data_IF_931669166029
#
_entry.id   IF_931669166029
#
_cell.length_a   1.000
_cell.length_b   1.000
_cell.length_c   1.000
_cell.angle_alpha   90.00
_cell.angle_beta   90.00
_cell.angle_gamma   90.00
#
_symmetry.space_group_name_H-M   'P 1'
#
loop_
_entity.id
_entity.type
_entity.pdbx_description
1 polymer ?
#
# COMPACT_ATOMS: atom_id res chain seq x y z
N UNK A 1 2.65 13.88 -21.67
CA UNK A 1 2.65 13.20 -19.88
C UNK A 1 2.60 12.07 -19.73
N UNK A 2 2.71 11.00 -19.13
CA UNK A 2 2.77 9.61 -18.93
C UNK A 2 1.27 9.86 -18.17
N UNK A 3 0.80 8.39 -18.55
CA UNK A 3 -0.92 8.58 -17.60
C UNK A 3 -0.28 7.52 -16.34
N UNK A 4 -0.81 7.92 -15.41
CA UNK A 4 -0.51 7.22 -14.17
C UNK A 4 -1.82 6.98 -13.18
N UNK A 5 -1.78 5.65 -12.94
CA UNK A 5 -2.92 5.27 -12.11
C UNK A 5 -2.19 5.10 -11.20
N UNK A 6 -2.85 5.61 -9.19
CA UNK A 6 -2.78 4.86 -8.40
C UNK A 6 -3.88 3.79 -7.60
N UNK A 7 -3.20 3.29 -6.72
CA UNK A 7 -4.49 2.21 -6.29
C UNK A 7 -4.30 2.17 -4.73
N UNK A 8 -5.25 3.00 -3.78
CA UNK A 8 -5.38 3.02 -2.72
C UNK A 8 -6.02 1.41 -2.28
N UNK A 9 -5.76 0.63 -1.39
CA UNK A 9 -6.42 -0.60 -1.19
C UNK A 9 -6.88 -0.92 0.29
N UNK A 10 -7.99 -1.73 0.89
CA UNK A 10 -8.16 -2.31 1.91
C UNK A 10 -7.16 -4.00 1.73
N UNK A 11 -7.06 -4.28 2.86
CA UNK A 11 -6.10 -5.54 2.67
C UNK A 11 -7.33 -6.56 2.48
N UNK A 12 -7.00 -7.88 1.46
CA UNK A 12 -7.82 -8.86 1.21
C UNK A 12 -9.21 -8.16 -0.16
N UNK A 13 -9.01 -6.95 -0.35
CA UNK A 13 -10.01 -6.08 -1.47
C UNK A 13 -9.73 -6.55 -2.72
N UNK A 14 -9.07 -6.74 -3.07
CA UNK A 14 -8.60 -7.54 -4.49
C UNK A 14 -7.62 -6.55 -5.33
N UNK A 15 -7.54 -5.29 -4.37
CA UNK A 15 -6.66 -3.91 -5.25
C UNK A 15 -5.24 -4.03 -6.05
N UNK A 16 -4.82 -4.91 -5.44
CA UNK A 16 -3.51 -5.51 -6.13
C UNK A 16 -3.75 -6.25 -6.86
N UNK A 17 -4.61 -6.72 -6.93
CA UNK A 17 -5.05 -7.94 -8.63
C UNK A 17 -5.54 -6.87 -9.75
N UNK A 18 -6.55 -6.21 -9.30
CA UNK A 18 -7.16 -4.70 -10.03
C UNK A 18 -6.23 -4.38 -10.51
N UNK A 19 -4.70 -4.33 -9.58
CA UNK A 19 -3.67 -2.66 -10.23
C UNK A 19 -3.06 -3.78 -11.48
N UNK A 20 -2.60 -4.75 -11.03
CA UNK A 20 -1.75 -5.88 -12.21
C UNK A 20 -2.95 -6.43 -13.39
N UNK A 21 -3.88 -6.44 -13.16
CA UNK A 21 -4.85 -6.57 -14.34
C UNK A 21 -5.08 -5.18 -15.06
N UNK A 22 -5.69 -4.01 -14.69
CA UNK A 22 -5.24 -2.67 -14.91
C UNK A 22 -4.02 -2.67 -16.48
N UNK A 23 -2.41 -2.99 -15.48
CA UNK A 23 -1.24 -2.21 -15.95
C UNK A 23 -1.74 -3.09 -17.46
N UNK A 24 -1.52 -4.64 -17.27
CA UNK A 24 -1.93 -6.04 -18.45
C UNK A 24 -2.63 -5.57 -19.77
N UNK A 25 -3.93 -5.15 -18.99
CA UNK A 25 -5.02 -4.68 -20.26
C UNK A 25 -5.01 -3.26 -20.97
N UNK A 26 -3.99 -1.94 -20.57
CA UNK A 26 -3.43 -0.98 -20.91
C UNK A 26 -2.28 -1.13 -21.15
N UNK A 27 -1.89 -1.79 -21.02
CA UNK A 27 -0.29 -2.33 -21.39
C UNK A 27 1.01 -1.14 -20.91
N UNK A 28 0.72 -0.87 -19.62
CA UNK A 28 0.98 -0.16 -18.48
C UNK A 28 2.43 -0.83 -17.72
N UNK A 29 3.13 0.38 -17.01
CA UNK A 29 4.17 -0.85 -16.33
C UNK A 29 3.46 -0.97 -14.79
N UNK A 30 3.77 -1.76 -14.23
CA UNK A 30 2.92 -2.27 -12.81
C UNK A 30 4.07 -2.03 -11.84
N UNK A 31 3.83 -1.64 -10.12
CA UNK A 31 4.61 -1.42 -9.34
C UNK A 31 3.87 -1.84 -8.53
N UNK A 32 4.28 -2.47 -7.39
CA UNK A 32 4.32 -2.86 -5.94
C UNK A 32 5.16 -2.83 -5.12
N UNK A 33 5.96 -4.60 -4.92
CA UNK A 33 6.68 -5.05 -4.83
C UNK A 33 8.64 -4.13 -5.04
N UNK A 34 8.14 -4.57 -6.17
CA UNK A 34 9.74 -3.73 -6.84
C UNK A 34 10.25 -2.56 -6.09
N UNK A 35 9.26 -1.52 -5.50
CA UNK A 35 9.25 -0.33 -4.89
C UNK A 35 10.34 -0.61 -3.24
N UNK A 36 9.53 -1.29 -2.79
CA UNK A 36 9.75 -2.09 -1.66
C UNK A 36 11.78 -2.59 -2.01
N UNK A 37 12.10 -3.42 -3.01
CA UNK A 37 13.47 -3.61 -3.27
C UNK A 37 14.24 -2.43 -3.35
N UNK A 38 13.53 -1.52 -4.11
CA UNK A 38 14.35 -0.20 -4.32
C UNK A 38 14.94 0.82 -3.61
N UNK A 39 13.71 0.71 -2.40
CA UNK A 39 13.97 1.37 -1.73
C UNK A 39 15.20 0.93 -0.62
N UNK A 40 14.97 -0.63 -0.07
CA UNK A 40 15.97 -1.24 0.84
C UNK A 40 17.33 -1.12 -0.03
N UNK A 41 17.39 -0.93 -1.55
CA UNK A 41 19.19 -0.72 -2.17
C UNK A 41 19.34 0.59 -1.62
N UNK A 42 18.37 1.20 -1.69
CA UNK A 42 18.43 3.14 -2.09
C UNK A 42 19.09 3.48 -0.40
N UNK A 43 18.37 2.77 0.64
CA UNK A 43 18.43 3.12 1.73
C UNK A 43 19.51 2.17 2.52
N UNK A 44 20.26 1.02 1.71
CA UNK A 44 20.91 0.04 2.68
C UNK A 44 20.65 -0.44 4.12
N UNK A 45 19.31 -0.74 3.72
CA UNK A 45 18.40 -1.41 4.84
C UNK A 45 17.72 -2.61 4.52
N UNK A 46 17.64 -3.53 5.32
CA UNK A 46 16.78 -4.79 4.91
C UNK A 46 15.26 -4.87 4.06
N UNK A 47 15.11 -5.59 2.92
CA UNK A 47 13.64 -5.31 2.81
C UNK A 47 12.46 -5.83 3.45
N UNK A 48 12.21 -6.77 4.78
CA UNK A 48 12.00 -6.56 5.70
C UNK A 48 11.56 -5.76 6.88
N UNK A 49 12.72 -4.70 7.29
CA UNK A 49 12.35 -3.72 7.73
C UNK A 49 11.64 -2.62 6.72
N UNK A 50 12.22 -2.54 5.75
CA UNK A 50 11.47 -1.39 4.86
C UNK A 50 9.44 -2.01 4.60
N UNK A 51 9.62 -2.94 4.67
CA UNK A 51 8.19 -3.66 4.07
C UNK A 51 7.72 -3.38 5.97
N UNK A 52 7.90 -3.38 7.11
CA UNK A 52 7.24 -2.85 8.33
C UNK A 52 7.14 -1.81 8.34
N UNK A 53 7.77 -1.09 8.33
CA UNK A 53 7.71 0.31 8.39
C UNK A 53 6.78 0.58 7.23
N UNK A 54 6.85 0.64 6.19
CA UNK A 54 6.01 0.94 5.00
C UNK A 54 4.54 0.24 5.21
N UNK A 55 4.46 -0.86 6.10
CA UNK A 55 2.74 -1.64 6.60
C UNK A 55 2.69 -1.19 7.52
N UNK A 56 3.16 0.35 8.35
CA UNK A 56 2.61 1.26 9.77
C UNK A 56 3.01 0.41 10.89
N UNK A 57 3.73 -0.80 10.70
CA UNK A 57 3.86 -1.90 12.41
C UNK A 57 4.36 -0.69 13.03
N UNK A 58 3.66 -0.38 13.83
CA UNK A 58 4.78 0.10 15.28
C UNK A 58 5.79 -0.69 15.53
N UNK A 59 6.91 -0.34 15.60
CA UNK A 59 7.99 -0.74 16.55
C UNK A 59 7.65 -0.70 17.83
N UNK A 60 8.13 -1.90 18.52
CA UNK A 60 8.18 -2.39 19.80
C UNK A 60 9.26 -1.28 20.36
N UNK A 61 8.93 -0.61 20.92
CA UNK A 61 10.03 0.43 22.01
C UNK A 61 10.11 -0.77 22.94
N UNK A 62 10.67 -1.34 23.32
CA UNK A 62 11.07 -1.88 24.84
C UNK A 62 11.39 -0.93 25.58
N UNK A 63 10.22 -0.22 26.42
CA UNK A 63 10.75 0.46 27.19
C UNK A 63 11.74 0.18 28.27
N UNK A 64 12.86 0.49 27.80
CA UNK A 64 14.64 0.41 28.54
C UNK A 64 14.32 1.62 29.48
N UNK A 65 14.33 1.31 30.75
CA UNK A 65 14.35 2.40 32.03
C UNK A 65 15.71 2.05 32.52
N UNK A 66 16.42 3.13 31.30
CA UNK A 66 17.58 3.54 31.55
C UNK A 66 17.83 4.79 31.41
N UNK A 67 17.85 6.07 32.41
CA UNK A 67 17.67 7.34 31.75
C UNK A 67 18.46 7.65 30.90
N UNK A 68 17.78 9.14 30.37
CA UNK A 68 18.47 9.58 29.41
C UNK A 68 18.99 9.41 27.52
N UNK A 69 19.13 7.85 27.58
CA UNK A 69 18.76 7.13 26.42
C UNK A 69 18.04 7.12 25.68
N UNK A 70 16.80 7.53 26.10
CA UNK A 70 15.01 7.50 25.59
C UNK A 70 15.31 8.59 24.02
N UNK A 71 15.59 9.36 24.64
CA UNK A 71 15.83 10.36 23.84
C UNK A 71 16.92 9.97 22.65
N UNK A 72 17.98 9.24 22.51
CA UNK A 72 18.90 9.25 21.50
C UNK A 72 17.91 8.07 20.47
N UNK A 73 17.50 7.04 21.09
CA UNK A 73 16.81 5.48 20.50
C UNK A 73 15.65 6.84 19.61
N UNK A 74 14.72 6.91 19.79
CA UNK A 74 13.55 7.28 19.59
C UNK A 74 14.22 8.59 18.14
N UNK A 75 15.05 9.31 18.23
CA UNK A 75 15.54 10.22 17.19
C UNK A 75 16.27 9.32 16.09
N UNK A 76 16.91 7.93 16.34
CA UNK A 76 17.29 7.34 15.34
C UNK A 76 16.23 6.39 14.59
N UNK A 77 15.37 6.38 15.05
CA UNK A 77 13.74 5.60 14.19
C UNK A 77 13.27 6.27 13.32
N UNK A 78 12.86 7.63 14.25
CA UNK A 78 12.19 8.41 13.30
C UNK A 78 12.61 9.40 12.77
N UNK A 79 14.34 9.09 12.28
CA UNK A 79 15.04 9.85 11.15
C UNK A 79 15.02 8.53 10.18
N UNK A 80 14.89 7.24 10.39
CA UNK A 80 15.21 6.24 9.47
C UNK A 80 13.82 6.38 8.60
N UNK A 81 12.42 6.20 9.72
CA UNK A 81 11.34 6.24 8.77
C UNK A 81 11.26 7.62 7.88
N UNK A 82 11.89 8.56 8.07
CA UNK A 82 11.81 9.39 7.33
C UNK A 82 12.57 9.38 6.05
N UNK A 83 13.44 8.94 6.43
CA UNK A 83 14.63 8.64 5.24
C UNK A 83 14.20 7.40 3.88
N UNK A 84 12.78 6.45 4.83
CA UNK A 84 12.45 5.65 3.79
C UNK A 84 11.63 6.32 3.12
N UNK A 85 10.77 7.02 4.09
CA UNK A 85 9.85 7.56 3.08
C UNK A 85 10.19 8.76 2.17
N UNK A 86 11.31 9.45 2.20
CA UNK A 86 11.65 9.93 1.26
C UNK A 86 12.66 9.42 -0.10
N UNK A 87 12.94 8.27 0.25
CA UNK A 87 13.13 7.47 -0.53
C UNK A 87 12.32 6.50 -1.50
N UNK A 88 11.31 6.27 -1.15
CA UNK A 88 9.97 5.95 -1.72
C UNK A 88 9.40 7.22 -2.74
N UNK A 89 9.35 8.04 -2.29
CA UNK A 89 8.85 9.66 -3.23
C UNK A 89 9.58 9.72 -3.93
N UNK A 90 11.17 9.56 -3.65
CA UNK A 90 11.75 9.66 -5.24
C UNK A 90 11.77 8.84 -6.59
N UNK A 91 11.86 7.43 -5.97
CA UNK A 91 11.57 5.97 -6.55
C UNK A 91 10.48 6.79 -7.32
N UNK A 92 9.23 6.56 -6.46
CA UNK A 92 7.76 6.88 -7.01
C UNK A 92 7.63 7.58 -8.35
N UNK A 93 8.74 8.35 -7.78
CA UNK A 93 8.41 10.35 -8.97
C UNK A 93 8.98 9.68 -10.19
N UNK A 94 10.54 8.82 -10.07
CA UNK A 94 11.19 8.41 -11.10
C UNK A 94 10.50 7.57 -11.72
N UNK A 95 10.12 6.40 -11.41
CA UNK A 95 8.94 5.46 -11.86
C UNK A 95 8.25 6.36 -12.46
N UNK A 96 7.09 7.14 -11.77
CA UNK A 96 5.98 7.66 -12.74
C UNK A 96 6.50 9.14 -13.85
N UNK A 97 7.68 9.22 -13.93
CA UNK A 97 8.39 10.03 -15.04
C UNK A 97 8.91 8.92 -16.30
N UNK A 98 9.23 7.56 -16.12
CA UNK A 98 9.69 6.91 -16.89
C UNK A 98 8.50 6.03 -17.78
N UNK A 99 7.54 5.94 -17.60
CA UNK A 99 6.39 5.31 -18.21
C UNK A 99 4.91 5.93 -17.49
N UNK A 100 4.23 5.05 -18.61
CA UNK A 100 2.29 5.11 -17.99
C UNK A 100 2.74 3.92 -17.09
N UNK A 101 1.86 3.75 -15.86
CA UNK A 101 2.34 3.17 -14.77
C UNK A 101 1.04 3.14 -14.26
N UNK A 102 0.81 2.34 -13.35
CA UNK A 102 -0.21 1.88 -12.41
C UNK A 102 0.78 1.24 -11.04
N UNK A 103 0.84 1.89 -10.21
CA UNK A 103 1.11 1.84 -8.74
C UNK A 103 0.45 1.83 -7.78
N UNK A 104 0.80 0.61 -6.69
CA UNK A 104 -0.75 0.61 -5.60
C UNK A 104 -0.04 0.06 -4.29
N UNK A 105 -0.65 1.53 -3.51
CA UNK A 105 -0.47 2.17 -2.35
C UNK A 105 0.89 3.13 -2.40
N UNK A 106 1.48 3.10 -1.36
CA UNK A 106 2.59 3.99 -0.99
C UNK A 106 2.59 5.37 -0.63
N UNK A 107 0.84 6.19 -0.70
CA UNK A 107 0.62 6.93 -0.57
C UNK A 107 1.05 7.82 -2.11
N UNK A 108 1.22 6.79 -3.24
CA UNK A 108 1.18 7.34 -4.54
C UNK A 108 0.88 8.52 -5.23
N UNK A 109 -0.76 8.03 -4.56
CA UNK A 109 -2.10 9.34 -5.08
C UNK A 109 -1.20 10.52 -4.39
N UNK A 110 -0.54 10.98 -3.45
CA UNK A 110 -0.20 11.75 -2.79
C UNK A 110 1.10 12.40 -3.29
N UNK A 111 2.15 11.28 -3.13
CA UNK A 111 3.45 11.73 -3.89
C UNK A 111 3.42 12.38 -5.13
N UNK A 112 2.29 11.70 -5.76
CA UNK A 112 2.67 12.14 -7.51
C UNK A 112 1.12 13.39 -7.48
N UNK A 113 0.48 14.00 -6.77
CA UNK A 113 -0.75 14.79 -7.00
C UNK A 113 -0.45 16.23 -7.81
N UNK A 114 0.81 16.55 -8.06
CA UNK A 114 1.23 17.57 -9.07
C UNK A 114 1.21 17.18 -10.20
N UNK A 115 1.34 15.97 -10.66
CA UNK A 115 1.35 14.93 -12.04
C UNK A 115 0.20 14.50 -12.01
N UNK A 116 -0.98 14.94 -11.11
CA UNK A 116 -2.23 14.66 -11.37
C UNK A 116 -3.06 12.65 -11.77
N UNK A 117 -2.21 12.37 -11.14
CA UNK A 117 -2.72 10.50 -11.41
C UNK A 117 -4.15 10.48 -11.49
N UNK A 118 -4.72 9.48 -11.86
CA UNK A 118 -5.97 8.96 -11.48
C UNK A 118 -5.62 8.17 -10.29
N UNK A 119 -6.63 8.23 -9.65
CA UNK A 119 -6.27 7.64 -7.73
C UNK A 119 -7.88 6.80 -7.70
N UNK A 120 -7.68 5.58 -7.51
CA UNK A 120 -8.71 4.80 -7.64
C UNK A 120 -8.62 4.17 -5.87
N UNK A 121 -9.59 3.63 -5.12
CA UNK A 121 -9.56 2.90 -4.21
C UNK A 121 -10.41 1.79 -4.11
N UNK A 122 -9.93 0.97 -3.52
CA UNK A 122 -10.37 -0.20 -3.38
C UNK A 122 -10.57 -0.76 -2.43
N UNK A 123 -11.92 -1.51 -1.78
CA UNK A 123 -12.56 -1.70 -0.72
C UNK A 123 -13.77 -2.89 -1.01
N UNK A 124 -13.69 -3.34 -0.01
CA UNK A 124 -14.87 -4.80 0.06
C UNK A 124 -15.67 -4.76 1.76
N UNK A 125 -16.77 -5.35 1.83
CA UNK A 125 -16.82 -6.24 2.94
C UNK A 125 -16.60 -7.13 3.65
N UNK A 126 -16.09 -7.06 5.13
CA UNK A 126 -15.10 -7.77 5.67
C UNK A 126 -15.24 -9.20 5.78
N UNK A 127 -16.70 -10.10 4.85
CA UNK A 127 -17.02 -11.22 4.45
C UNK A 127 -16.06 -11.79 3.73
N UNK A 128 -16.05 -11.02 2.52
CA UNK A 128 -15.48 -11.09 1.12
C UNK A 128 -13.51 -11.11 1.24
N UNK A 129 -13.56 -10.03 1.82
CA UNK A 129 -12.26 -10.20 2.18
C UNK A 129 -11.46 -11.31 3.13
N UNK A 130 -12.39 -11.58 3.90
CA UNK A 130 -11.59 -12.82 4.72
C UNK A 130 -11.43 -13.83 3.69
N UNK A 131 -13.35 -14.64 3.11
CA UNK A 131 -12.97 -15.32 2.06
C UNK A 131 -11.67 -15.27 0.64
N UNK A 132 -11.19 -13.77 0.36
CA UNK A 132 -9.90 -14.11 -0.18
C UNK A 132 -9.21 -14.25 -0.21
N UNK A 133 -8.92 -14.15 1.53
CA UNK A 133 -7.70 -14.21 1.73
C UNK A 133 -7.16 -15.56 2.34
N UNK A 134 -8.30 -16.11 2.69
CA UNK A 134 -8.24 -17.78 3.16
C UNK A 134 -8.44 -18.58 1.62
N UNK A 135 -8.52 -18.39 0.88
CA UNK A 135 -8.64 -19.13 -0.46
C UNK A 135 -7.30 -18.85 -1.39
N UNK A 136 -6.17 -17.80 -1.09
CA UNK A 136 -5.20 -17.19 -1.38
C UNK A 136 -3.63 -18.17 -0.33
N UNK A 137 -4.35 -18.02 0.99
CA UNK A 137 -3.66 -19.09 1.87
C UNK A 137 -4.06 -20.93 1.81
N UNK A 138 -4.84 -20.98 0.63
CA UNK A 138 -5.42 -22.58 1.11
C UNK A 138 -4.00 -23.41 0.84
N UNK A 139 -2.53 -23.07 0.22
CA UNK A 139 -1.56 -23.51 0.21
C UNK A 139 -0.36 -23.41 1.54
N UNK A 140 -0.35 -22.67 2.61
CA UNK A 140 0.01 -22.23 3.75
C UNK A 140 -0.18 -23.46 4.85
N UNK A 141 1.16 -23.68 5.82
CA UNK A 141 1.55 -25.04 6.22
C UNK A 141 0.37 -24.20 7.33
N UNK A 142 0.02 -23.32 7.66
CA UNK A 142 -0.77 -22.51 9.15
C UNK A 142 -2.06 -22.19 8.33
N UNK A 143 -3.36 -22.61 8.57
CA UNK A 143 -4.92 -22.08 8.38
C UNK A 143 -5.05 -21.59 9.57
N UNK A 144 -5.08 -20.22 8.88
CA UNK A 144 -5.72 -19.05 10.01
C UNK A 144 -7.36 -19.56 9.96
N UNK A 145 -7.75 -19.05 11.62
CA UNK A 145 -8.86 -19.12 11.25
C UNK A 145 -9.59 -17.84 10.73
N UNK A 146 -10.98 -17.82 10.94
CA UNK A 146 -12.28 -16.75 10.18
C UNK A 146 -11.27 -15.52 11.33
N UNK A 147 -11.87 -15.62 12.62
CA UNK A 147 -11.35 -15.00 13.73
C UNK A 147 -9.79 -14.30 13.51
N UNK A 148 -9.55 -15.23 13.21
CA UNK A 148 -7.86 -14.40 13.13
C UNK A 148 -7.14 -14.08 12.31
N UNK A 149 -8.13 -13.88 11.10
CA UNK A 149 -8.06 -13.81 9.49
C UNK A 149 -8.73 -12.42 9.58
N UNK A 150 -9.78 -12.40 10.32
CA UNK A 150 -10.59 -10.63 10.43
C UNK A 150 -9.59 -9.92 11.18
N UNK A 151 -9.07 -10.10 12.42
CA UNK A 151 -7.76 -9.57 13.34
C UNK A 151 -7.03 -9.30 12.16
N UNK A 152 -5.87 -9.86 11.24
CA UNK A 152 -5.16 -9.77 10.95
C UNK A 152 -5.52 -8.52 9.77
N UNK A 153 -6.46 -8.98 8.81
CA UNK A 153 -7.14 -7.82 7.90
C UNK A 153 -7.00 -6.18 8.62
N UNK A 154 -7.93 -6.07 9.87
CA UNK A 154 -8.37 -5.01 10.60
C UNK A 154 -7.10 -4.47 10.94
N UNK A 155 -5.82 -5.20 11.45
CA UNK A 155 -4.47 -4.34 11.86
C UNK A 155 -3.65 -3.96 10.79
N UNK A 156 -4.04 -4.81 9.47
CA UNK A 156 -3.30 -4.43 8.55
C UNK A 156 -3.45 -3.01 8.12
N UNK A 157 -4.95 -2.88 7.80
CA UNK A 157 -5.38 -1.60 7.42
C UNK A 157 -5.79 -0.62 7.85
N UNK A 158 -5.77 -0.45 9.73
CA UNK A 158 -5.26 0.14 10.65
C UNK A 158 -4.08 0.75 10.62
N UNK A 159 -2.79 -0.03 10.25
CA UNK A 159 -1.51 0.28 9.95
C UNK A 159 -1.53 1.04 9.18
N UNK A 160 -1.93 0.51 8.11
CA UNK A 160 -2.08 1.53 6.40
C UNK A 160 -2.42 2.71 7.20
N UNK A 161 -3.48 3.03 7.24
CA UNK A 161 -4.38 3.93 7.67
C UNK A 161 -3.33 5.15 8.84
N UNK A 162 -2.86 4.75 9.34
CA UNK A 162 -1.76 5.20 10.44
C UNK A 162 -0.49 5.77 9.71
N UNK A 163 -0.23 5.04 8.23
CA UNK A 163 0.95 5.32 7.58
C UNK A 163 0.58 6.88 6.53
N UNK A 164 -0.37 6.37 6.17
CA UNK A 164 -1.23 7.33 4.96
C UNK A 164 -1.68 8.63 5.92
N UNK A 165 -2.13 8.54 6.55
CA UNK A 165 -2.52 9.80 7.68
C UNK A 165 -1.82 10.26 8.37
N UNK A 166 -0.19 9.53 8.59
CA UNK A 166 1.00 10.93 9.17
C UNK A 166 1.64 11.42 8.08
N UNK A 167 2.15 10.59 6.78
CA UNK A 167 2.78 10.95 5.59
C UNK A 167 2.12 12.20 4.81
N UNK A 168 0.52 11.91 4.56
CA UNK A 168 -0.54 13.00 4.00
C UNK A 168 -1.12 13.93 4.84
N UNK A 169 -1.24 13.80 6.21
CA UNK A 169 -2.46 14.69 6.65
C UNK A 169 -3.72 14.40 6.23
N UNK A 170 -4.19 13.39 5.35
CA UNK A 170 -5.27 13.13 4.64
C UNK A 170 -5.87 12.14 5.33
N UNK A 171 -7.11 11.39 5.55
CA UNK A 171 -7.63 10.30 6.10
C UNK A 171 -8.10 9.50 5.05
N UNK A 172 -7.17 8.08 5.15
CA UNK A 172 -7.14 7.05 4.28
C UNK A 172 -8.34 6.77 4.10
N UNK A 173 -8.98 6.06 2.89
CA UNK A 173 -10.35 5.77 2.45
C UNK A 173 -11.09 6.57 2.17
N UNK A 174 -10.77 7.87 2.54
CA UNK A 174 -11.59 9.05 2.77
C UNK A 174 -12.25 9.44 0.79
N UNK A 175 -13.29 8.81 0.47
CA UNK A 175 -13.90 9.51 -0.66
C UNK A 175 -13.30 10.05 -1.71
N UNK A 176 -13.37 11.48 -1.16
CA UNK A 176 -12.99 13.10 -1.35
C UNK A 176 -11.20 12.80 -1.58
N UNK A 177 -10.42 11.78 -1.50
CA UNK A 177 -9.30 11.78 -2.42
C UNK A 177 -8.83 11.25 -3.07
N UNK A 178 -9.50 10.23 -3.91
CA UNK A 178 -9.72 9.71 -5.12
C UNK A 178 -10.78 9.91 -5.64
N UNK A 179 -10.26 9.99 -7.12
CA UNK A 179 -11.57 9.79 -8.40
C UNK A 179 -12.57 8.33 -8.51
N UNK A 180 -11.86 7.33 -8.17
CA UNK A 180 -12.80 6.21 -8.17
C UNK A 180 -12.62 5.73 -7.15
N UNK A 181 -13.78 4.96 -6.26
CA UNK A 181 -14.03 4.43 -5.12
C UNK A 181 -14.71 3.09 -5.66
N UNK A 182 -14.15 1.70 -5.27
CA UNK A 182 -14.52 0.71 -5.82
C UNK A 182 -15.41 0.11 -4.83
N UNK A 183 -16.31 -0.46 -4.66
CA UNK A 183 -16.44 -1.80 -3.97
C UNK A 183 -16.35 -3.41 -4.91
N UNK A 184 -15.61 -3.91 -4.87
CA UNK A 184 -15.63 -5.37 -5.26
C UNK A 184 -16.41 -6.64 -4.22
N UNK A 185 -17.13 -5.64 -3.29
CA UNK A 185 -18.08 -7.25 -3.02
C UNK A 185 -18.97 -8.29 -3.70
N UNK A 186 -18.35 -9.59 -3.78
CA UNK A 186 -19.30 -9.62 -4.72
C UNK A 186 -18.69 -10.05 -6.13
N UNK A 187 -17.92 -9.34 -6.97
CA UNK A 187 -17.47 -9.27 -7.91
C UNK A 187 -16.30 -9.91 -8.06
N UNK A 188 -15.85 -10.61 -9.48
CA UNK A 188 -14.58 -10.93 -10.04
C UNK A 188 -14.43 -9.52 -10.57
N UNK A 189 -12.82 -9.40 -10.00
CA UNK A 189 -12.10 -8.51 -10.23
C UNK A 189 -11.71 -8.10 -11.76
N UNK A 190 -11.52 -9.64 -12.61
CA UNK A 190 -11.10 -9.59 -13.98
C UNK A 190 -12.38 -8.37 -14.76
N UNK A 191 -13.52 -8.69 -13.98
CA UNK A 191 -14.45 -7.92 -15.03
C UNK A 191 -14.59 -6.76 -14.64
N UNK A 192 -14.42 -6.46 -13.15
CA UNK A 192 -14.06 -5.01 -13.22
C UNK A 192 -12.81 -4.19 -13.69
N UNK A 193 -11.70 -4.95 -13.85
CA UNK A 193 -10.79 -4.66 -14.47
C UNK A 193 -11.22 -4.18 -16.08
N UNK A 194 -11.13 -4.68 -17.05
CA UNK A 194 -11.77 -4.99 -18.03
C UNK A 194 -12.90 -3.67 -18.26
N UNK A 195 -13.73 -3.49 -17.14
CA UNK A 195 -14.98 -2.10 -17.73
C UNK A 195 -14.44 -0.98 -17.39
N UNK A 196 -13.03 -0.80 -15.88
CA UNK A 196 -12.17 -0.04 -15.95
C UNK A 196 -11.42 0.67 -16.62
N UNK A 197 -10.62 -0.30 -17.61
CA UNK A 197 -9.50 -0.05 -18.55
C UNK A 197 -10.36 1.02 -19.69
N UNK A 198 -11.81 0.76 -19.94
CA UNK A 198 -12.20 1.58 -21.18
C UNK A 198 -12.08 2.99 -20.69
N UNK A 199 -11.87 3.48 -19.57
CA UNK A 199 -12.11 4.79 -18.74
C UNK A 199 -11.13 5.58 -19.64
N UNK A 200 -9.47 5.02 -19.81
CA UNK A 200 -8.37 5.00 -20.54
C UNK A 200 -8.12 5.16 -21.95
#
# INVERSE_FOLDING_TARGET
MNKIITIGREFGSGGRELGRRLAEELGFEYYDKEIITAIAEKTSMSQEYVQEVLEGKPHHLYPITIGQSMFIADNFYIQQEQSIYLAQSEIIRELAQKSNCVIVGRCADFILQDLKPFRIFVYADIESRIARCIERNSDAEKHLTEKEMKKQILSIDKNRAKYYDYYTGNKWGDKNNYDLCINTTGFVIKDIASVISKIF
#
